data_IF_724087399214
#
_entry.id   IF_724087399214
#
_cell.length_a   1.000
_cell.length_b   1.000
_cell.length_c   1.000
_cell.angle_alpha   90.00
_cell.angle_beta   90.00
_cell.angle_gamma   90.00
#
_symmetry.space_group_name_H-M   'P 1'
#
loop_
_entity.id
_entity.type
_entity.pdbx_description
1 polymer ?
#
# COMPACT_ATOMS: atom_id res chain seq x y z
N UNK A 1 -28.61 -5.50 -18.57
CA UNK A 1 -27.83 -4.09 -18.45
C UNK A 1 -28.24 -3.61 -17.44
N UNK A 2 -26.94 -3.66 -16.53
CA UNK A 2 -27.25 -2.90 -15.06
C UNK A 2 -26.22 -1.44 -15.12
N UNK A 3 -27.22 -0.46 -15.08
CA UNK A 3 -26.17 0.62 -14.85
C UNK A 3 -25.77 0.91 -13.36
N UNK A 4 -24.88 0.62 -13.31
CA UNK A 4 -24.11 1.23 -11.84
C UNK A 4 -24.33 2.75 -11.98
N UNK A 5 -25.32 3.15 -11.02
CA UNK A 5 -25.23 4.74 -10.70
C UNK A 5 -24.26 5.31 -10.31
N UNK A 6 -24.14 6.47 -10.78
CA UNK A 6 -23.02 7.07 -10.36
C UNK A 6 -22.32 7.29 -8.63
N UNK A 7 -23.45 7.15 -8.03
CA UNK A 7 -23.59 7.16 -6.33
C UNK A 7 -22.83 5.89 -5.74
N UNK A 8 -23.23 4.55 -6.76
CA UNK A 8 -22.53 3.12 -5.92
C UNK A 8 -21.30 3.02 -6.41
N UNK A 9 -20.91 4.00 -8.05
CA UNK A 9 -19.56 3.84 -7.82
C UNK A 9 -18.12 5.23 -6.76
N UNK A 10 -19.13 5.97 -6.47
CA UNK A 10 -18.64 7.21 -5.71
C UNK A 10 -18.67 6.69 -4.37
N UNK A 11 -19.24 5.66 -4.12
CA UNK A 11 -19.34 4.88 -2.67
C UNK A 11 -17.96 3.95 -2.26
N UNK A 12 -17.88 3.24 -3.67
CA UNK A 12 -16.54 2.36 -3.89
C UNK A 12 -15.64 2.77 -4.16
N UNK A 13 -15.21 4.21 -4.79
CA UNK A 13 -13.90 4.86 -4.90
C UNK A 13 -13.51 5.74 -3.27
N UNK A 14 -14.99 5.88 -2.46
CA UNK A 14 -14.86 6.40 -1.52
C UNK A 14 -14.41 5.67 -0.37
N UNK A 15 -14.44 4.18 -0.27
CA UNK A 15 -14.22 3.29 0.18
C UNK A 15 -12.64 2.35 0.06
N UNK A 16 -12.05 2.79 -1.44
CA UNK A 16 -10.99 2.44 -1.70
C UNK A 16 -9.74 3.35 -0.29
N UNK A 17 -9.32 2.96 0.46
CA UNK A 17 -8.30 3.02 1.43
C UNK A 17 -7.33 3.39 0.45
N UNK A 18 -6.89 4.65 0.60
CA UNK A 18 -5.15 5.25 -0.53
C UNK A 18 -3.80 4.39 0.83
N UNK A 19 -3.98 4.00 1.82
CA UNK A 19 -2.82 3.64 2.71
C UNK A 19 -3.29 2.47 3.71
N UNK A 20 -2.64 1.68 3.58
CA UNK A 20 -2.70 0.46 4.28
C UNK A 20 -3.95 -0.74 3.30
N UNK A 21 -4.19 -0.77 2.16
CA UNK A 21 -4.78 -1.60 1.41
C UNK A 21 -4.19 -3.12 1.77
N UNK A 22 -5.11 -4.23 1.00
CA UNK A 22 -5.17 -5.83 1.66
C UNK A 22 -3.46 -6.07 1.26
N UNK A 23 -3.12 -5.25 -0.25
CA UNK A 23 -1.66 -5.68 -0.94
C UNK A 23 -0.50 -5.51 0.24
N UNK A 24 -0.77 -3.90 0.74
CA UNK A 24 0.19 -3.62 1.82
C UNK A 24 0.39 -4.66 3.12
N UNK A 25 -0.80 -5.10 3.24
CA UNK A 25 -0.73 -5.89 4.60
C UNK A 25 0.05 -7.52 4.09
N UNK A 26 -0.65 -7.95 2.68
CA UNK A 26 0.32 -9.44 2.42
C UNK A 26 1.98 -8.73 2.35
N UNK A 27 2.30 -7.67 1.68
CA UNK A 27 3.36 -7.78 1.27
C UNK A 27 4.25 -7.14 2.78
N UNK A 28 3.50 -6.40 3.65
CA UNK A 28 4.07 -6.49 4.55
C UNK A 28 4.15 -8.00 6.03
N UNK A 29 3.63 -8.71 5.77
CA UNK A 29 3.54 -10.09 6.19
C UNK A 29 4.86 -11.00 6.24
N UNK A 30 4.96 -10.80 4.29
CA UNK A 30 5.83 -11.79 3.42
C UNK A 30 7.15 -11.05 3.94
N UNK A 31 7.09 -9.89 4.36
CA UNK A 31 8.79 -9.36 4.47
C UNK A 31 8.69 -9.65 6.15
N UNK A 32 7.82 -9.56 6.87
CA UNK A 32 8.26 -9.82 8.38
C UNK A 32 8.36 -11.66 8.44
N UNK A 33 7.71 -12.67 8.13
CA UNK A 33 7.64 -13.96 8.07
C UNK A 33 9.14 -14.38 7.14
N UNK A 34 10.17 -13.74 5.81
CA UNK A 34 11.30 -13.71 5.69
C UNK A 34 12.03 -13.08 7.11
N UNK A 35 12.19 -12.70 7.74
CA UNK A 35 13.32 -12.13 8.67
C UNK A 35 12.99 -10.74 8.26
N UNK A 36 12.76 -9.96 7.22
CA UNK A 36 13.16 -8.48 7.12
C UNK A 36 12.58 -7.51 8.32
N UNK A 37 13.63 -6.80 8.68
CA UNK A 37 13.45 -5.43 9.41
C UNK A 37 13.00 -4.58 8.52
N UNK A 38 11.87 -4.37 8.60
CA UNK A 38 11.84 -2.72 7.63
C UNK A 38 10.83 -1.84 8.43
N UNK A 39 11.01 -0.71 7.74
CA UNK A 39 10.62 0.69 8.48
C UNK A 39 9.15 0.69 7.68
N UNK A 40 7.96 1.77 8.06
CA UNK A 40 7.00 1.69 7.84
C UNK A 40 7.04 3.72 7.47
N UNK A 41 6.17 3.96 6.58
CA UNK A 41 6.24 5.90 5.79
C UNK A 41 7.21 6.51 7.08
N UNK A 42 8.69 6.10 6.22
CA UNK A 42 9.53 6.67 6.24
C UNK A 42 9.52 8.41 6.00
N UNK A 43 9.18 9.23 6.28
CA UNK A 43 9.14 10.70 6.20
C UNK A 43 10.16 11.30 5.59
N UNK A 44 11.36 11.18 6.15
CA UNK A 44 12.60 11.30 6.00
C UNK A 44 13.47 10.91 4.58
N UNK A 45 12.52 10.60 3.90
CA UNK A 45 12.77 10.30 2.60
C UNK A 45 11.91 10.80 1.69
N UNK A 46 12.00 11.53 -0.20
CA UNK A 46 11.82 11.63 -0.63
C UNK A 46 10.54 10.75 -1.31
N UNK A 47 9.52 11.58 -1.70
CA UNK A 47 8.93 10.08 -2.17
C UNK A 47 7.88 9.46 -1.46
N UNK A 48 7.38 9.52 -0.17
CA UNK A 48 7.23 8.95 1.28
C UNK A 48 6.73 7.31 0.71
N UNK A 49 8.18 6.52 1.00
CA UNK A 49 7.67 4.98 0.48
C UNK A 49 7.62 4.49 1.57
N UNK A 50 6.34 3.31 1.06
CA UNK A 50 5.48 2.36 1.68
C UNK A 50 5.96 1.55 3.02
N UNK A 51 7.16 1.25 2.22
CA UNK A 51 8.37 0.43 3.06
C UNK A 51 9.88 0.77 3.13
N UNK A 52 10.45 0.64 3.83
CA UNK A 52 12.15 0.95 3.78
C UNK A 52 12.86 0.04 4.63
N UNK A 53 13.64 -0.92 4.15
CA UNK A 53 14.58 -1.87 3.94
C UNK A 53 15.76 -1.15 4.63
N UNK A 54 16.32 -0.03 5.72
CA UNK A 54 17.66 0.27 5.58
C UNK A 54 18.53 -0.42 5.91
N UNK A 55 19.14 -1.92 6.50
CA UNK A 55 19.76 -2.56 6.12
C UNK A 55 20.31 -3.09 4.66
N UNK A 56 19.53 -2.94 3.85
CA UNK A 56 19.80 -3.36 2.19
C UNK A 56 19.63 -2.11 1.72
N UNK A 57 19.58 -0.80 1.96
CA UNK A 57 19.42 0.80 1.59
C UNK A 57 18.17 0.37 0.31
N UNK A 58 17.09 -0.43 0.45
CA UNK A 58 16.43 -0.69 -0.50
C UNK A 58 14.82 0.16 0.00
N UNK A 59 14.20 0.87 -1.12
CA UNK A 59 12.41 1.22 -0.88
C UNK A 59 11.69 0.50 -1.30
N UNK A 60 10.34 -0.08 -1.20
CA UNK A 60 9.62 -0.62 -1.74
C UNK A 60 8.34 0.19 -2.28
N UNK A 61 7.67 0.64 -3.10
CA UNK A 61 6.42 1.57 -3.19
C UNK A 61 5.37 0.05 -3.96
N UNK A 62 3.98 0.17 -3.04
CA UNK A 62 3.33 -0.48 -3.13
C UNK A 62 2.44 0.05 -3.90
N UNK A 63 1.95 -0.15 -5.35
CA UNK A 63 1.25 0.12 -5.67
C UNK A 63 0.07 -0.36 -6.22
N UNK A 64 -1.68 -0.19 -6.18
CA UNK A 64 -2.14 -1.24 -6.37
C UNK A 64 -2.92 -0.58 -8.09
N UNK A 65 -2.63 -1.75 -8.76
CA UNK A 65 -3.20 -1.79 -10.09
C UNK A 65 -4.57 -1.16 -10.05
N UNK A 66 -5.49 -0.68 -10.44
CA UNK A 66 -6.88 -0.37 -10.49
C UNK A 66 -7.63 -1.42 -11.72
#
# INVERSE_FOLDING_TARGET
MKSETDDQRSKIMASVKSKGTDIELVVRKFLFGHGFRYRLNDKKLPGSPDIVLKKYKTVIFVHGCF
#
